data_IF_273746128186
#
_entry.id   IF_273746128186
#
_cell.length_a   1.000
_cell.length_b   1.000
_cell.length_c   1.000
_cell.angle_alpha   90.00
_cell.angle_beta   90.00
_cell.angle_gamma   90.00
#
_symmetry.space_group_name_H-M   'P 1'
#
loop_
_entity.id
_entity.type
_entity.pdbx_description
1 polymer ?
#
# COMPACT_ATOMS: atom_id res chain seq x y z
N UNK A 1 -18.85 2.67 -5.86
CA UNK A 1 -19.31 1.82 -4.54
C UNK A 1 -17.87 2.71 -4.27
N UNK A 2 -18.05 2.43 -2.66
CA UNK A 2 -16.16 2.99 -2.12
C UNK A 2 -15.83 1.99 -1.41
N UNK A 3 -14.53 1.31 -1.70
CA UNK A 3 -14.05 0.11 -0.91
C UNK A 3 -12.70 0.81 0.04
N UNK A 4 -12.45 0.11 1.47
CA UNK A 4 -11.19 0.86 2.21
C UNK A 4 -10.59 -0.26 2.15
N UNK A 5 -9.77 -0.30 2.33
CA UNK A 5 -8.29 -0.99 3.28
C UNK A 5 -7.02 -0.40 3.48
N UNK A 6 -6.85 -1.55 4.52
CA UNK A 6 -6.43 -0.97 5.99
C UNK A 6 -4.70 -1.50 5.84
N UNK A 7 -4.00 -1.13 6.07
CA UNK A 7 -2.50 -1.40 6.04
C UNK A 7 -2.03 -0.63 7.50
N UNK A 8 -1.68 -1.49 8.33
CA UNK A 8 -1.36 -1.43 10.36
C UNK A 8 0.04 -1.35 10.27
N UNK A 9 0.60 -0.29 10.73
CA UNK A 9 1.66 -0.60 11.07
C UNK A 9 1.68 -0.04 12.48
N UNK A 10 3.24 -0.74 12.96
CA UNK A 10 2.95 0.09 14.77
C UNK A 10 3.27 1.82 14.86
N UNK A 11 3.57 2.59 13.97
CA UNK A 11 3.73 3.92 13.80
C UNK A 11 2.50 4.36 13.09
N UNK A 12 2.30 3.85 12.03
CA UNK A 12 1.03 4.95 11.29
C UNK A 12 0.04 3.53 10.32
N UNK A 13 -0.87 3.98 10.19
CA UNK A 13 -1.81 3.61 9.09
C UNK A 13 -1.96 3.65 7.85
N UNK A 14 -2.29 3.29 7.01
CA UNK A 14 -2.34 3.35 5.56
C UNK A 14 -3.28 2.83 5.39
N UNK A 15 -4.62 3.70 4.38
CA UNK A 15 -5.93 3.51 4.27
C UNK A 15 -5.76 3.92 2.47
N UNK A 16 -6.12 3.11 1.89
CA UNK A 16 -6.52 3.17 0.53
C UNK A 16 -8.05 2.99 0.37
N UNK A 17 -8.09 4.27 -0.09
CA UNK A 17 -9.79 4.28 -0.56
C UNK A 17 -10.02 4.06 -2.10
N UNK A 18 -10.76 2.67 -2.67
CA UNK A 18 -10.95 2.36 -3.81
C UNK A 18 -12.23 3.06 -4.33
N UNK A 19 -13.03 3.47 -5.14
CA UNK A 19 -13.82 3.88 -6.06
C UNK A 19 -13.80 3.48 -7.53
N UNK A 20 -14.73 2.56 -7.68
CA UNK A 20 -15.45 2.72 -9.10
C UNK A 20 -15.77 3.74 -9.93
N UNK A 21 -14.47 3.58 -11.56
CA UNK A 21 -15.10 5.12 -12.47
C UNK A 21 -16.44 4.08 -13.27
N UNK A 22 -17.26 5.03 -13.27
CA UNK A 22 -17.77 5.23 -14.13
C UNK A 22 -17.50 4.66 -15.81
N UNK A 23 -18.00 3.71 -16.34
CA UNK A 23 -17.75 3.22 -17.99
C UNK A 23 -16.07 3.01 -17.95
N UNK A 24 -15.49 2.63 -16.99
CA UNK A 24 -14.68 2.00 -17.39
C UNK A 24 -14.14 0.65 -16.51
N UNK A 25 -13.86 -0.44 -16.20
CA UNK A 25 -13.61 -1.24 -16.14
C UNK A 25 -12.72 -2.12 -16.40
N UNK A 26 -11.44 -1.03 -15.86
CA UNK A 26 -9.98 -1.56 -16.27
C UNK A 26 -9.22 -0.60 -15.11
N UNK A 27 -9.88 0.69 -14.33
CA UNK A 27 -9.25 1.47 -13.78
C UNK A 27 -10.38 1.98 -12.42
N UNK A 28 -9.59 1.81 -11.23
CA UNK A 28 -10.18 1.99 -10.14
C UNK A 28 -9.82 3.23 -9.48
N UNK A 29 -10.51 4.87 -9.39
CA UNK A 29 -9.92 5.83 -8.08
C UNK A 29 -9.58 5.52 -7.40
N UNK A 30 -8.08 5.77 -7.04
CA UNK A 30 -8.00 5.51 -5.53
C UNK A 30 -6.88 7.33 -4.99
N UNK A 31 -7.44 7.07 -3.65
CA UNK A 31 -6.75 8.11 -3.21
C UNK A 31 -5.96 6.90 -1.72
N UNK A 32 -5.07 7.46 -1.47
CA UNK A 32 -4.34 7.03 -0.20
C UNK A 32 -4.30 8.04 1.31
N UNK A 33 -4.40 7.61 2.58
CA UNK A 33 -4.14 8.29 3.52
C UNK A 33 -3.31 7.85 4.29
N UNK A 34 -2.52 8.65 4.76
CA UNK A 34 -1.39 8.31 5.77
C UNK A 34 -1.93 8.97 7.57
N UNK A 35 -2.10 7.97 8.25
CA UNK A 35 -2.04 8.48 9.57
C UNK A 35 -1.13 8.09 10.92
N UNK A 36 -0.41 9.07 11.20
CA UNK A 36 0.59 8.81 11.92
C UNK A 36 -0.09 8.15 13.61
N UNK A 37 0.49 7.02 14.69
CA UNK A 37 0.01 7.03 15.40
C UNK A 37 -0.19 8.52 16.25
N UNK A 38 -1.71 8.28 16.82
CA UNK A 38 -1.46 9.82 17.68
C UNK A 38 -1.15 9.58 19.29
N UNK A 39 0.15 8.54 19.42
CA UNK A 39 0.62 8.72 20.54
C UNK A 39 2.33 8.90 20.44
N UNK A 40 2.56 8.74 18.85
CA UNK A 40 3.93 9.30 18.30
C UNK A 40 3.77 11.44 17.70
N UNK A 41 1.87 11.36 17.43
CA UNK A 41 1.56 13.19 17.26
C UNK A 41 0.64 13.08 16.13
N UNK A 42 0.59 14.33 16.01
CA UNK A 42 -1.13 14.41 14.92
C UNK A 42 -0.37 14.70 13.58
N UNK A 43 -0.21 13.80 12.44
CA UNK A 43 -0.06 13.97 11.33
C UNK A 43 -0.97 13.15 10.12
N UNK A 44 -1.34 13.86 9.03
CA UNK A 44 -2.68 13.29 8.69
C UNK A 44 -2.24 13.66 7.08
N UNK A 45 -1.40 12.50 6.27
CA UNK A 45 -1.22 13.15 4.60
C UNK A 45 -2.53 12.28 3.83
N UNK A 46 -2.81 13.17 2.91
CA UNK A 46 -3.50 12.53 1.75
C UNK A 46 -3.46 12.88 0.08
N UNK A 47 -2.85 11.34 -0.59
CA UNK A 47 -2.42 11.57 -1.93
C UNK A 47 -3.16 12.09 -2.75
N UNK A 48 -2.52 12.75 -3.45
CA UNK A 48 -3.38 13.51 -5.06
C UNK A 48 -4.09 12.32 -5.35
N UNK A 49 -5.60 12.18 -5.66
CA UNK A 49 -6.43 11.23 -6.44
C UNK A 49 -5.71 10.74 -7.50
N UNK A 50 -5.87 9.74 -7.94
CA UNK A 50 -5.20 9.21 -9.52
C UNK A 50 -6.06 7.83 -9.65
N UNK A 51 -5.50 7.54 -10.87
CA UNK A 51 -6.38 5.97 -11.84
C UNK A 51 -5.17 4.86 -11.10
N UNK A 52 -5.87 3.81 -10.52
CA UNK A 52 -4.59 2.67 -10.44
C UNK A 52 -5.97 1.38 -11.53
N UNK A 53 -5.09 0.75 -11.87
CA UNK A 53 -5.77 -0.48 -12.68
C UNK A 53 -5.51 -1.70 -12.42
N UNK A 54 -6.32 -2.25 -12.07
CA UNK A 54 -6.53 -3.90 -11.96
C UNK A 54 -5.21 -4.92 -11.22
N UNK A 55 -4.92 -5.14 -12.31
CA UNK A 55 -3.70 -5.49 -12.72
C UNK A 55 -2.33 -5.04 -11.74
N UNK A 56 -2.72 -4.01 -11.96
CA UNK A 56 -1.37 -3.36 -10.20
C UNK A 56 -1.85 -3.62 -9.07
N UNK A 57 -3.17 -3.06 -8.33
CA UNK A 57 -3.88 -3.98 -7.85
C UNK A 57 -3.07 -5.28 -7.45
N UNK A 58 -3.57 -6.48 -8.28
CA UNK A 58 -2.81 -7.59 -8.32
C UNK A 58 -1.52 -7.94 -8.10
N UNK A 59 -0.46 -6.60 -8.74
CA UNK A 59 0.85 -6.84 -8.22
C UNK A 59 1.28 -6.59 -7.17
N UNK A 60 0.38 -5.26 -6.52
CA UNK A 60 0.82 -5.20 -5.28
C UNK A 60 0.65 -6.50 -4.10
N UNK A 61 -0.49 -7.10 -4.11
CA UNK A 61 -1.12 -8.32 -3.84
C UNK A 61 0.33 -9.45 -3.72
N UNK A 62 0.83 -9.80 -5.19
CA UNK A 62 1.42 -10.77 -5.25
C UNK A 62 3.21 -10.26 -4.56
N UNK A 63 2.93 -9.05 -4.98
CA UNK A 63 4.52 -7.89 -3.99
C UNK A 63 4.86 -8.52 -2.80
N UNK A 64 3.47 -8.17 -1.73
CA UNK A 64 3.44 -8.61 -0.41
C UNK A 64 3.76 -10.27 0.04
N UNK A 65 2.76 -10.68 -1.16
CA UNK A 65 2.89 -12.46 -1.12
C UNK A 65 4.56 -13.06 -1.31
N UNK A 66 4.78 -12.31 -2.44
CA UNK A 66 6.37 -12.90 -2.37
C UNK A 66 7.79 -12.71 -1.67
N UNK A 67 7.38 -11.29 -0.81
CA UNK A 67 8.23 -11.11 0.40
C UNK A 67 8.36 -11.18 1.25
N UNK A 68 6.91 -12.24 2.00
CA UNK A 68 7.00 -13.04 2.79
C UNK A 68 7.25 -14.08 2.46
N UNK A 69 7.50 -14.44 1.72
CA UNK A 69 8.11 -15.76 1.16
C UNK A 69 9.06 -15.71 1.07
N UNK A 70 10.20 -14.87 0.29
CA UNK A 70 10.98 -14.16 0.36
C UNK A 70 12.08 -14.22 1.91
N UNK A 71 11.76 -13.71 2.80
CA UNK A 71 11.72 -13.75 3.95
C UNK A 71 12.03 -14.75 4.87
N UNK A 72 11.65 -16.19 4.32
CA UNK A 72 11.51 -17.13 5.03
C UNK A 72 12.64 -17.61 4.54
N UNK A 73 13.65 -17.65 3.59
CA UNK A 73 14.98 -17.82 2.87
C UNK A 73 16.07 -16.89 3.76
N UNK A 74 15.76 -15.79 3.45
CA UNK A 74 16.72 -14.99 3.96
C UNK A 74 15.83 -13.93 4.60
N UNK A 75 15.90 -13.33 6.07
CA UNK A 75 15.57 -12.47 7.29
C UNK A 75 16.34 -11.37 6.42
N UNK A 76 17.09 -11.03 6.09
CA UNK A 76 17.42 -9.59 5.58
C UNK A 76 16.94 -9.34 4.07
N UNK A 77 15.90 -10.18 3.85
CA UNK A 77 15.49 -9.68 2.37
C UNK A 77 15.30 -8.56 2.20
N UNK A 78 15.35 -7.33 1.21
CA UNK A 78 14.41 -6.20 0.69
C UNK A 78 14.21 -6.32 -0.41
N UNK A 79 12.87 -5.85 -0.50
CA UNK A 79 12.30 -6.07 -1.39
C UNK A 79 12.59 -5.27 -2.70
N UNK A 80 12.60 -4.81 -3.93
CA UNK A 80 12.56 -3.83 -4.87
C UNK A 80 11.07 -2.64 -4.43
N UNK A 81 12.16 -1.50 -4.69
CA UNK A 81 10.78 -0.38 -4.75
C UNK A 81 9.24 -0.47 -5.63
N UNK A 82 7.62 -1.11 -4.90
CA UNK A 82 7.25 -1.07 -5.60
C UNK A 82 6.40 0.40 -6.45
N UNK A 83 6.15 0.14 -7.83
CA UNK A 83 5.77 1.62 -8.62
C UNK A 83 4.76 1.29 -9.52
N UNK A 84 3.58 1.95 -9.60
CA UNK A 84 2.83 1.96 -9.87
C UNK A 84 2.90 2.83 -11.30
N UNK A 85 2.11 2.66 -12.41
CA UNK A 85 2.29 3.43 -13.51
C UNK A 85 2.10 5.12 -13.80
N UNK A 86 1.37 5.04 -12.36
CA UNK A 86 0.23 6.76 -12.44
C UNK A 86 1.30 7.56 -11.48
N UNK A 87 2.60 6.48 -10.80
CA UNK A 87 3.03 6.83 -9.04
C UNK A 87 2.48 8.04 -8.21
N UNK A 88 1.35 6.99 -7.97
CA UNK A 88 0.83 7.66 -7.09
C UNK A 88 1.27 7.39 -5.43
N UNK A 89 1.61 6.26 -5.41
CA UNK A 89 2.48 5.75 -4.07
C UNK A 89 3.36 5.27 -4.55
N UNK A 90 4.47 4.49 -3.48
CA UNK A 90 5.77 3.60 -3.67
C UNK A 90 5.43 2.60 -2.29
N UNK A 91 5.99 1.77 -2.44
CA UNK A 91 6.37 0.99 -1.37
C UNK A 91 7.24 -0.17 -1.31
N UNK A 92 7.90 0.15 0.05
CA UNK A 92 9.10 -0.98 -0.26
C UNK A 92 8.77 -1.73 0.98
N UNK A 93 9.22 -3.12 1.20
CA UNK A 93 8.98 -3.80 1.99
C UNK A 93 10.74 -4.58 2.25
N UNK A 94 11.09 -4.42 3.53
CA UNK A 94 12.02 -4.48 4.30
C UNK A 94 12.31 -5.83 4.80
N UNK A 95 13.87 -5.83 5.65
CA UNK A 95 13.96 -6.87 6.47
C UNK A 95 13.24 -7.27 7.39
N UNK A 96 13.29 -7.91 8.02
CA UNK A 96 12.09 -8.53 9.15
C UNK A 96 12.42 -10.04 10.02
N UNK A 97 11.35 -10.07 10.55
CA UNK A 97 11.98 -11.63 11.52
C UNK A 97 10.54 -12.55 11.05
N UNK A 98 10.84 -13.74 10.83
CA UNK A 98 9.80 -14.87 10.17
C UNK A 98 10.13 -16.12 10.85
N UNK A 99 8.60 -16.34 11.31
CA UNK A 99 8.33 -17.43 12.48
C UNK A 99 7.45 -18.45 11.75
N UNK A 100 6.48 -17.80 10.67
CA UNK A 100 5.77 -18.89 9.98
C UNK A 100 5.10 -18.32 9.29
N UNK A 101 4.47 -18.63 8.29
CA UNK A 101 3.58 -17.91 7.40
C UNK A 101 2.64 -16.96 7.54
N UNK A 102 2.44 -17.19 8.88
CA UNK A 102 1.04 -16.16 9.31
C UNK A 102 1.78 -15.03 10.60
N UNK A 103 2.99 -15.71 11.17
CA UNK A 103 3.33 -14.96 12.39
C UNK A 103 4.89 -14.75 11.79
N UNK A 104 5.08 -13.00 12.49
CA UNK A 104 6.39 -12.16 11.76
C UNK A 104 5.96 -11.31 11.18
N UNK A 105 6.84 -10.25 10.90
CA UNK A 105 6.97 -9.00 10.92
C UNK A 105 8.53 -8.69 9.38
N UNK A 106 7.90 -7.49 9.26
CA UNK A 106 9.17 -6.60 8.27
C UNK A 106 8.70 -4.64 8.59
N UNK A 107 9.47 -4.58 8.24
CA UNK A 107 9.32 -2.59 8.20
C UNK A 107 9.11 -2.94 6.85
N UNK A 108 8.13 -2.01 6.90
CA UNK A 108 7.51 -1.58 5.26
C UNK A 108 7.85 0.16 5.67
N UNK A 109 8.01 0.59 4.02
CA UNK A 109 8.53 1.89 3.82
C UNK A 109 7.09 2.25 2.71
N UNK A 110 6.37 3.28 3.05
CA UNK A 110 5.39 3.84 2.21
C UNK A 110 5.69 5.10 1.99
N UNK A 111 5.58 5.78 0.86
CA UNK A 111 6.17 7.35 0.14
C UNK A 111 4.41 7.47 -0.81
N UNK A 112 3.34 8.64 -0.31
CA UNK A 112 2.74 9.15 -0.87
C UNK A 112 3.03 9.95 -1.68
N UNK A 113 2.10 10.11 -3.03
CA UNK A 113 2.31 11.07 -4.13
C UNK A 113 1.58 12.72 -3.10
N UNK A 114 2.08 13.45 -2.88
CA UNK A 114 1.18 14.68 -2.28
C UNK A 114 0.96 15.81 -3.77
N UNK A 115 1.87 15.55 -4.46
CA UNK A 115 1.38 16.47 -5.93
C UNK A 115 2.64 17.55 -6.01
N UNK A 116 2.69 18.35 -6.79
CA UNK A 116 3.26 19.71 -6.84
C UNK A 116 3.11 20.86 -6.71
N UNK A 117 4.23 21.66 -5.89
CA UNK A 117 3.48 23.15 -5.91
C UNK A 117 3.24 24.29 -6.85
N UNK A 118 3.95 23.62 -8.34
CA UNK A 118 4.12 24.55 -9.29
C UNK A 118 4.34 23.45 -10.96
N UNK A 119 3.52 23.76 -11.93
CA UNK A 119 3.67 23.02 -12.73
C UNK A 119 5.14 22.60 -13.84
N UNK A 120 5.36 21.79 -13.70
CA UNK A 120 7.04 21.58 -14.27
C UNK A 120 7.93 20.80 -13.27
N UNK A 121 7.71 21.06 -12.10
CA UNK A 121 8.25 20.91 -10.91
C UNK A 121 7.90 18.97 -10.68
N UNK A 122 9.16 18.72 -10.14
CA UNK A 122 9.10 17.30 -9.98
C UNK A 122 7.75 16.86 -8.51
N UNK A 123 6.83 15.70 -8.48
CA UNK A 123 6.28 15.54 -7.59
C UNK A 123 6.94 15.14 -6.36
N UNK A 124 6.46 15.30 -5.41
CA UNK A 124 6.50 15.86 -3.91
C UNK A 124 6.10 14.34 -2.86
N UNK A 125 7.04 13.56 -2.40
CA UNK A 125 6.59 12.35 -1.45
C UNK A 125 6.14 12.34 -0.01
N UNK A 126 5.30 12.59 0.54
CA UNK A 126 5.85 12.26 1.81
C UNK A 126 5.13 10.61 2.52
N UNK A 127 5.75 10.36 3.71
CA UNK A 127 5.67 8.85 4.11
C UNK A 127 6.44 8.86 5.15
N UNK A 128 6.21 7.46 5.87
CA UNK A 128 6.56 6.64 7.21
C UNK A 128 7.59 5.50 6.86
N UNK A 129 8.36 4.82 7.43
CA UNK A 129 8.71 3.51 7.83
C UNK A 129 8.09 3.18 8.96
N UNK A 130 7.87 1.84 9.20
CA UNK A 130 7.52 0.99 10.15
C UNK A 130 7.23 -0.40 10.28
N UNK A 131 7.51 -0.65 11.52
CA UNK A 131 6.86 -2.33 11.74
C UNK A 131 5.95 -2.81 11.06
N UNK A 132 5.42 -3.61 10.39
CA UNK A 132 4.24 -4.48 10.07
C UNK A 132 3.74 -5.54 10.19
N UNK A 133 3.10 -6.63 11.11
CA UNK A 133 2.82 -7.60 11.15
C UNK A 133 2.17 -8.45 10.14
N UNK A 134 2.59 -9.62 9.52
CA UNK A 134 2.13 -10.34 8.70
C UNK A 134 0.57 -10.25 8.46
N UNK A 135 0.31 -10.86 10.00
CA UNK A 135 -1.23 -10.87 9.78
C UNK A 135 -2.05 -9.69 9.11
N UNK A 136 -1.21 -8.12 9.31
CA UNK A 136 -2.01 -6.61 9.16
C UNK A 136 -1.34 -7.08 7.12
N UNK A 137 -0.58 -7.48 7.10
CA UNK A 137 -0.46 -7.69 5.25
C UNK A 137 -1.13 -8.33 4.77
N UNK A 138 -1.62 -9.84 5.75
CA UNK A 138 -2.69 -10.44 4.96
C UNK A 138 -4.33 -10.01 5.00
N UNK A 139 -4.76 -9.11 6.37
CA UNK A 139 -5.94 -8.06 6.31
C UNK A 139 -6.03 -7.52 4.91
N UNK A 140 -4.62 -6.79 4.62
CA UNK A 140 -4.98 -5.81 4.03
C UNK A 140 -5.19 -6.37 2.37
N UNK A 141 -4.55 -7.44 2.02
CA UNK A 141 -4.49 -8.49 0.78
C UNK A 141 -5.56 -9.05 0.59
N UNK A 142 -6.34 -9.76 1.58
CA UNK A 142 -7.73 -9.96 2.17
C UNK A 142 -8.69 -8.59 1.47
N UNK A 143 -8.68 -7.79 2.08
CA UNK A 143 -9.54 -6.00 1.97
C UNK A 143 -9.33 -5.95 0.56
N UNK A 144 -7.76 -5.86 -0.52
CA UNK A 144 -7.91 -5.49 -2.03
C UNK A 144 -8.65 -6.35 -2.45
N UNK A 145 -8.30 -7.72 -2.38
CA UNK A 145 -8.95 -9.05 -3.04
C UNK A 145 -10.39 -8.64 -3.12
N UNK A 146 -11.20 -8.68 -1.80
CA UNK A 146 -12.51 -8.48 -2.21
C UNK A 146 -13.36 -6.97 -2.45
N UNK A 147 -12.08 -5.77 -2.76
CA UNK A 147 -12.78 -4.63 -3.36
C UNK A 147 -12.46 -4.78 -4.63
N UNK A 148 -11.50 -5.67 -5.33
CA UNK A 148 -12.01 -6.08 -6.79
C UNK A 148 -12.71 -6.65 -7.26
N UNK A 149 -13.60 -7.77 -6.15
CA UNK A 149 -14.70 -8.47 -6.30
C UNK A 149 -16.13 -7.31 -6.59
N UNK A 150 -15.86 -6.70 -5.62
CA UNK A 150 -16.96 -6.07 -5.49
C UNK A 150 -17.22 -4.97 -6.33
N UNK A 151 -16.18 -4.25 -7.43
CA UNK A 151 -15.96 -3.17 -8.11
C UNK A 151 -15.99 -3.96 -9.23
N UNK A 152 -16.31 -4.97 -9.23
CA UNK A 152 -16.85 -6.01 -10.93
C UNK A 152 -15.20 -6.65 -11.44
N UNK A 153 -14.59 -6.92 -11.21
CA UNK A 153 -13.41 -7.58 -11.72
C UNK A 153 -14.04 -9.14 -12.02
N UNK A 154 -14.21 -9.31 -12.95
CA UNK A 154 -14.98 -10.97 -12.83
C UNK A 154 -13.64 -11.91 -12.98
#
# INVERSE_FOLDING_TARGET
MVSKCFLETDGYQIIFELNSIENNQELVNLVIELRLDPQLGEMLVRSVPSAITFPNLQRLVSYFEQHIAALRADPNYESRVFLTNGLGFQIQALAGEFFTEVEGNCNIRVMLNVGKPIQGYASTYIGGESVVEFAQIHSFISGIKVALQEIGWN
#
